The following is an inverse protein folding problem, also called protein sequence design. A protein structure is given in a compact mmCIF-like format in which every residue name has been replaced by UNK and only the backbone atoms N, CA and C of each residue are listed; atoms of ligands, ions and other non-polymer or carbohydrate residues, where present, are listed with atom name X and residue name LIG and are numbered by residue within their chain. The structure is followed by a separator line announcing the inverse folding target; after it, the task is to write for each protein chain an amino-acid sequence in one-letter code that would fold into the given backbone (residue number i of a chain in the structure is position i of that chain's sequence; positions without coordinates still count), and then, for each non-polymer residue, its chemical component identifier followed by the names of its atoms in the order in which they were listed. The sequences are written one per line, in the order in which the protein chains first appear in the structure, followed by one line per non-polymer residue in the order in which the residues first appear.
data_IF_899354573055
#
_entry.id   IF_899354573055
#
_cell.length_a   1.000
_cell.length_b   1.000
_cell.length_c   1.000
_cell.angle_alpha   90.00
_cell.angle_beta   90.00
_cell.angle_gamma   90.00
#
_symmetry.space_group_name_H-M   'P 1'
#
loop_
_entity.id
_entity.type
_entity.pdbx_description
1 polymer ?
#
# COMPACT_ATOMS: atom_id res chain seq x y z
N UNK A 1 -12.12 12.93 -9.46
CA UNK A 1 -12.65 12.90 -9.19
C UNK A 1 -11.83 11.70 -9.20
N UNK A 2 -11.60 11.32 -10.22
CA UNK A 2 -11.66 10.08 -10.70
C UNK A 2 -10.31 9.13 -9.94
N UNK A 3 -9.28 10.29 -9.65
CA UNK A 3 -8.11 9.82 -9.23
C UNK A 3 -8.59 9.91 -7.60
N UNK A 4 -9.38 10.40 -6.83
CA UNK A 4 -9.86 10.72 -5.92
C UNK A 4 -10.66 8.85 -5.40
N UNK A 5 -11.11 8.55 -6.63
CA UNK A 5 -12.13 7.78 -6.71
C UNK A 5 -11.54 6.51 -6.82
N UNK A 6 -10.33 6.07 -7.44
CA UNK A 6 -9.61 5.06 -7.70
C UNK A 6 -8.92 5.06 -6.70
N UNK A 7 -8.30 5.74 -5.76
CA UNK A 7 -7.75 5.66 -4.59
C UNK A 7 -8.38 5.20 -3.76
N UNK A 8 -9.73 5.56 -3.17
CA UNK A 8 -10.62 4.83 -2.16
C UNK A 8 -11.06 3.38 -3.23
N UNK A 9 -10.99 2.90 -3.94
CA UNK A 9 -11.17 1.37 -4.36
C UNK A 9 -10.07 0.93 -3.75
N UNK A 10 -8.78 1.42 -4.43
CA UNK A 10 -7.62 0.66 -4.18
C UNK A 10 -7.48 0.51 -2.82
N UNK A 11 -8.25 1.78 -1.80
CA UNK A 11 -7.65 1.41 -0.32
C UNK A 11 -8.29 1.00 0.79
N UNK A 12 -9.65 0.36 -0.14
CA UNK A 12 -10.70 -0.57 0.19
C UNK A 12 -10.63 -2.11 -0.45
N UNK A 13 -9.57 -2.48 -1.53
CA UNK A 13 -9.10 -3.24 -1.90
C UNK A 13 -10.42 -3.93 -2.70
N UNK A 14 -11.48 -2.84 -2.87
CA UNK A 14 -12.64 -3.23 -4.04
C UNK A 14 -11.85 -4.08 -5.07
N UNK A 15 -12.75 -5.44 -5.44
CA UNK A 15 -12.44 -5.98 -6.33
C UNK A 15 -11.23 -7.01 -6.42
N UNK A 16 -10.71 -6.09 -5.51
CA UNK A 16 -9.25 -7.43 -5.43
C UNK A 16 -9.19 -8.96 -4.41
N UNK A 17 -10.56 -9.00 -4.03
CA UNK A 17 -11.06 -9.86 -2.85
C UNK A 17 -10.03 -10.22 -1.84
N UNK A 18 -9.56 -8.56 -1.28
CA UNK A 18 -8.71 -9.11 -0.13
C UNK A 18 -10.16 -8.78 1.27
N UNK A 19 -10.79 -8.40 0.99
CA UNK A 19 -11.70 -7.95 2.33
C UNK A 19 -12.62 -8.99 2.08
N UNK A 20 -13.06 -9.97 1.10
CA UNK A 20 -13.68 -11.24 1.37
C UNK A 20 -12.95 -12.75 1.44
N UNK A 21 -11.59 -11.78 1.19
CA UNK A 21 -10.18 -13.37 1.83
C UNK A 21 -10.35 -12.58 3.86
N UNK A 22 -10.31 -12.00 3.99
CA UNK A 22 -10.33 -11.40 5.23
C UNK A 22 -11.11 -11.36 6.18
N UNK A 23 -12.13 -10.95 5.03
CA UNK A 23 -13.79 -11.73 6.11
C UNK A 23 -14.13 -13.04 6.47
N UNK A 24 -13.64 -14.10 5.70
CA UNK A 24 -13.80 -15.49 5.91
C UNK A 24 -13.32 -15.75 7.23
N UNK A 25 -12.03 -14.72 8.18
CA UNK A 25 -11.94 -15.24 9.17
C UNK A 25 -12.31 -14.94 10.01
N UNK A 26 -13.68 -14.02 10.08
CA UNK A 26 -14.16 -12.98 11.00
C UNK A 26 -15.64 -13.73 11.60
N UNK A 27 -16.17 -13.62 12.68
CA UNK A 27 -17.43 -14.36 12.58
C UNK A 27 -18.24 -13.14 12.03
N UNK A 28 -19.32 -13.54 12.19
CA UNK A 28 -20.71 -13.08 11.01
C UNK A 28 -21.43 -11.38 11.56
N UNK A 29 -21.06 -11.32 12.70
CA UNK A 29 -21.44 -10.42 13.24
C UNK A 29 -19.97 -9.26 14.06
N UNK A 30 -19.18 -9.32 13.25
CA UNK A 30 -18.07 -8.38 13.23
C UNK A 30 -18.45 -7.48 12.98
N UNK A 31 -18.41 -6.25 13.64
CA UNK A 31 -18.22 -4.54 13.15
C UNK A 31 -17.06 -4.56 12.66
N UNK A 32 -17.16 -3.83 11.25
CA UNK A 32 -15.97 -3.53 10.16
C UNK A 32 -15.97 -2.02 10.05
N UNK A 33 -16.54 -1.36 10.51
CA UNK A 33 -16.82 0.17 10.40
C UNK A 33 -15.58 1.14 11.04
N UNK A 34 -14.37 1.21 10.20
CA UNK A 34 -13.44 2.19 10.70
C UNK A 34 -13.42 3.49 9.66
N UNK A 35 -12.81 4.50 10.08
CA UNK A 35 -12.30 6.37 9.38
C UNK A 35 -11.39 6.26 9.52
N UNK A 36 -10.25 5.62 9.68
CA UNK A 36 -8.54 5.46 9.99
C UNK A 36 -8.33 6.64 8.57
N UNK A 37 -8.73 6.33 7.26
CA UNK A 37 -8.03 7.45 6.42
C UNK A 37 -8.24 9.09 6.17
N UNK A 38 -9.51 8.88 6.87
CA UNK A 38 -9.78 10.53 6.96
C UNK A 38 -9.08 10.84 7.91
N UNK A 39 -8.96 10.41 9.58
CA UNK A 39 -7.64 11.43 10.11
C UNK A 39 -6.39 11.33 9.78
N UNK A 40 -5.97 10.26 8.84
CA UNK A 40 -4.85 10.43 8.37
C UNK A 40 -3.95 11.52 7.22
N UNK A 41 -5.45 11.69 6.69
CA UNK A 41 -5.38 12.85 5.84
C UNK A 41 -5.40 14.33 6.45
N UNK A 42 -5.62 14.25 7.85
CA UNK A 42 -5.27 15.62 8.64
C UNK A 42 -4.76 16.38 8.64
N UNK A 43 -3.58 14.82 9.32
CA UNK A 43 -1.95 14.35 10.02
C UNK A 43 -1.34 14.72 8.46
N UNK A 44 -1.57 14.31 7.37
CA UNK A 44 -0.68 14.46 6.49
C UNK A 44 -0.44 16.04 5.68
N UNK A 45 -1.88 16.62 5.94
CA UNK A 45 -1.99 18.05 4.91
C UNK A 45 -1.36 18.77 6.43
N UNK A 46 -1.58 18.76 7.66
CA UNK A 46 -1.02 19.48 8.54
C UNK A 46 0.52 19.54 8.29
N UNK A 47 1.34 18.53 8.36
CA UNK A 47 2.58 18.64 8.06
C UNK A 47 2.91 19.01 6.56
N UNK A 48 2.29 19.17 5.36
CA UNK A 48 2.50 19.56 4.35
C UNK A 48 2.17 21.12 4.26
N UNK A 49 1.08 21.79 5.31
CA UNK A 49 1.12 22.96 5.53
C UNK A 49 2.13 23.30 6.14
N UNK A 50 2.71 22.87 7.52
CA UNK A 50 3.91 23.14 8.32
C UNK A 50 4.93 23.77 7.49
N UNK A 51 5.50 22.65 6.30
CA UNK A 51 6.58 22.30 5.55
C UNK A 51 6.40 23.65 4.32
N UNK A 52 4.67 23.68 3.99
CA UNK A 52 4.98 24.87 3.14
C UNK A 52 5.20 26.55 4.04
N UNK A 53 4.61 26.49 5.08
CA UNK A 53 4.60 27.86 5.82
C UNK A 53 6.56 28.03 5.88
N UNK A 54 6.70 26.80 6.69
CA UNK A 54 8.72 27.14 6.72
C UNK A 54 9.31 27.46 5.86
N UNK A 55 9.18 26.81 4.66
CA UNK A 55 9.84 27.46 3.41
C UNK A 55 9.16 28.25 2.40
N UNK A 56 8.11 29.08 2.78
CA UNK A 56 7.55 30.18 2.05
C UNK A 56 7.36 29.89 0.67
N UNK A 57 6.43 28.74 0.63
CA UNK A 57 5.94 28.54 -0.94
C UNK A 57 4.49 27.85 -1.00
N UNK A 58 3.93 28.07 -2.00
CA UNK A 58 2.60 27.41 -1.89
C UNK A 58 2.66 25.49 -1.59
N UNK A 59 1.38 25.62 -0.65
CA UNK A 59 1.51 24.11 -0.46
C UNK A 59 1.64 23.39 -1.56
N UNK A 60 1.14 23.48 -2.91
CA UNK A 60 1.13 22.68 -4.18
C UNK A 60 2.53 22.14 -4.36
N UNK A 61 3.66 23.05 -4.26
CA UNK A 61 5.06 22.78 -4.28
C UNK A 61 5.57 21.78 -3.50
N UNK A 62 5.00 21.48 -2.32
CA UNK A 62 5.64 20.33 -1.38
C UNK A 62 4.82 19.25 -1.31
N UNK A 63 3.73 19.26 -2.29
CA UNK A 63 2.82 18.16 -2.10
C UNK A 63 3.23 17.37 -3.36
N UNK A 64 3.69 16.15 -3.05
CA UNK A 64 4.28 15.27 -3.84
C UNK A 64 3.46 14.02 -4.25
N UNK A 65 3.37 13.55 -4.86
CA UNK A 65 2.88 12.12 -5.39
C UNK A 65 3.44 10.69 -5.36
N UNK A 66 3.29 9.60 -4.61
CA UNK A 66 4.34 8.70 -4.85
C UNK A 66 5.09 8.87 -3.61
N UNK A 67 6.25 7.86 -3.93
CA UNK A 67 7.85 8.01 -3.52
C UNK A 67 8.09 9.58 -2.65
N UNK A 68 8.30 10.29 -3.56
CA UNK A 68 8.69 11.20 -3.30
C UNK A 68 8.18 12.10 -1.92
N UNK A 69 6.90 12.02 -1.34
CA UNK A 69 6.12 12.54 -0.29
C UNK A 69 6.82 11.69 0.70
N UNK A 70 7.10 10.27 0.41
CA UNK A 70 7.47 9.33 1.54
C UNK A 70 8.92 9.80 1.85
N UNK A 71 9.78 9.41 0.72
CA UNK A 71 11.22 9.42 1.24
C UNK A 71 11.73 10.87 0.94
N UNK A 72 11.08 12.01 0.24
CA UNK A 72 11.54 13.10 0.27
C UNK A 72 11.02 14.10 1.29
N UNK A 73 9.73 14.55 1.20
CA UNK A 73 9.04 15.25 1.86
C UNK A 73 8.93 14.97 3.23
N UNK A 74 8.41 14.19 3.79
CA UNK A 74 8.46 13.83 5.28
C UNK A 74 10.05 13.84 5.60
N UNK A 75 11.02 13.24 5.38
CA UNK A 75 12.39 13.19 6.15
C UNK A 75 12.84 14.31 5.84
N UNK A 76 12.52 15.16 5.23
CA UNK A 76 12.92 16.77 5.35
C UNK A 76 12.05 17.84 6.01
N UNK A 77 10.81 17.33 6.33
CA UNK A 77 10.00 18.03 7.44
C UNK A 77 10.51 17.86 8.93
N UNK A 78 11.05 16.61 9.16
CA UNK A 78 11.45 15.87 10.53
C UNK A 78 12.98 16.63 10.84
N UNK A 79 13.36 16.83 9.56
CA UNK A 79 14.78 17.70 9.87
C UNK A 79 14.61 18.96 10.28
N UNK A 80 13.48 19.61 10.40
CA UNK A 80 13.44 20.85 10.94
C UNK A 80 12.62 20.64 12.54
N UNK A 81 12.71 19.65 12.86
CA UNK A 81 11.79 19.04 14.74
C UNK A 81 12.93 18.54 15.43
N UNK A 82 12.88 19.35 16.67
CA UNK A 82 13.80 18.91 17.67
C UNK A 82 13.98 17.46 17.45
N UNK A 83 15.08 16.90 18.35
CA UNK A 83 15.14 15.52 17.77
C UNK A 83 15.23 15.06 16.17
N UNK A 84 15.63 15.29 15.42
CA UNK A 84 15.12 14.87 14.09
C UNK A 84 15.56 13.31 14.00
N UNK A 85 17.16 12.90 14.78
CA UNK A 85 16.58 11.28 14.08
C UNK A 85 15.75 10.70 15.05
N UNK A 86 15.42 10.96 16.11
CA UNK A 86 14.12 10.03 16.35
C UNK A 86 13.05 10.31 16.24
N UNK A 87 12.58 11.31 15.51
CA UNK A 87 11.59 10.93 14.60
C UNK A 87 11.76 10.86 12.91
N UNK A 88 13.02 10.54 12.93
CA UNK A 88 13.05 9.48 11.66
C UNK A 88 13.33 8.10 11.62
N UNK A 89 13.32 8.02 12.70
CA UNK A 89 13.43 6.32 13.11
C UNK A 89 11.93 5.71 13.12
N UNK A 90 11.27 6.87 13.86
CA UNK A 90 9.54 6.17 14.63
C UNK A 90 8.97 6.39 13.27
N UNK A 91 9.29 7.28 11.99
CA UNK A 91 8.96 7.30 10.95
C UNK A 91 8.81 6.36 10.00
N UNK A 92 10.10 6.00 9.88
CA UNK A 92 10.60 4.76 8.97
C UNK A 92 10.57 3.54 9.48
N UNK A 93 10.28 3.47 11.20
CA UNK A 93 9.83 2.05 11.38
C UNK A 93 8.04 1.77 11.19
N UNK A 94 7.31 3.22 11.33
CA UNK A 94 5.93 3.23 10.63
C UNK A 94 5.27 2.89 9.38
N UNK A 95 6.36 2.93 8.91
CA UNK A 95 6.49 2.96 7.28
C UNK A 95 6.51 1.71 6.87
N UNK A 96 7.85 1.14 8.03
CA UNK A 96 8.00 -0.59 7.69
C UNK A 96 7.02 -1.20 8.22
N UNK A 97 6.07 -1.10 8.88
CA UNK A 97 5.04 -1.88 9.77
C UNK A 97 3.60 -1.53 8.95
N UNK A 98 3.69 -0.63 8.45
CA UNK A 98 2.79 -0.17 7.34
C UNK A 98 2.45 -1.25 6.10
N UNK A 99 3.91 -1.22 5.60
CA UNK A 99 4.08 -2.00 4.20
C UNK A 99 4.01 -3.51 4.54
N UNK A 100 4.78 -3.67 5.83
CA UNK A 100 4.23 -5.09 6.51
C UNK A 100 2.95 -6.04 5.94
N UNK A 101 1.99 -5.48 7.03
CA UNK A 101 0.85 -4.99 7.23
C UNK A 101 0.11 -5.61 5.96
N UNK A 102 0.35 -4.34 4.96
CA UNK A 102 -0.21 -4.60 3.35
C UNK A 102 0.04 -5.82 2.59
N UNK A 103 1.36 -6.30 2.53
CA UNK A 103 1.92 -7.05 1.89
C UNK A 103 1.44 -8.36 2.30
N UNK A 104 1.30 -8.63 3.90
CA UNK A 104 0.90 -10.06 4.15
C UNK A 104 -1.00 -9.84 3.62
N UNK A 105 -1.47 -8.96 3.74
CA UNK A 105 -3.23 -9.05 3.73
C UNK A 105 -3.01 -9.17 2.17
N UNK A 106 -2.09 -9.21 1.19
CA UNK A 106 -2.23 -8.75 -0.10
C UNK A 106 -1.55 -10.43 -0.72
N UNK A 107 -0.90 -10.83 0.15
CA UNK A 107 -0.29 -12.13 -0.29
C UNK A 107 -1.48 -13.05 0.21
N UNK A 108 -1.96 -12.90 1.49
CA UNK A 108 -3.08 -13.71 2.19
C UNK A 108 -4.44 -13.91 0.90
N UNK A 109 -4.96 -12.37 0.60
CA UNK A 109 -5.81 -12.78 -0.18
C UNK A 109 -5.42 -13.58 -1.70
N UNK A 110 -4.48 -13.44 -2.32
CA UNK A 110 -4.27 -13.92 -3.67
C UNK A 110 -3.77 -15.38 -3.26
N UNK A 111 -3.03 -15.94 -2.22
CA UNK A 111 -3.26 -17.47 -1.98
C UNK A 111 -4.43 -18.32 -1.43
N UNK A 112 -5.30 -17.51 -1.14
CA UNK A 112 -6.36 -17.78 -0.30
C UNK A 112 -7.16 -18.31 -1.60
N UNK A 113 -7.36 -17.15 -2.74
CA UNK A 113 -7.89 -17.36 -3.65
C UNK A 113 -7.37 -18.57 -4.57
N UNK A 114 -6.31 -18.69 -4.96
CA UNK A 114 -5.47 -19.64 -5.41
C UNK A 114 -6.10 -20.96 -5.09
N UNK A 115 -5.70 -21.18 -3.62
CA UNK A 115 -5.98 -22.44 -3.41
C UNK A 115 -7.36 -23.14 -3.28
N UNK A 116 -8.18 -22.13 -3.09
CA UNK A 116 -10.22 -22.06 -3.42
C UNK A 116 -9.98 -22.80 -5.13
N UNK A 117 -9.28 -22.53 -5.49
CA UNK A 117 -9.59 -22.50 -7.33
C UNK A 117 -9.07 -24.03 -7.22
N UNK A 118 -8.36 -24.61 -6.94
CA UNK A 118 -7.28 -25.94 -6.83
C UNK A 118 -8.41 -26.85 -6.43
N UNK A 119 -8.44 -28.06 -7.21
CA UNK A 119 -9.33 -29.27 -6.79
C UNK A 119 -8.71 -29.78 -5.65
N UNK A 120 -9.84 -30.54 -4.94
CA UNK A 120 -9.34 -31.63 -3.34
C UNK A 120 -8.16 -32.19 -3.73
N UNK A 121 -8.67 -33.01 -4.47
CA UNK A 121 -7.27 -33.89 -5.15
C UNK A 121 -6.25 -33.52 -5.05
N UNK A 122 -5.46 -32.23 -5.08
CA UNK A 122 -3.99 -31.64 -5.53
C UNK A 122 -3.85 -31.01 -3.80
N UNK A 123 -4.71 -31.18 -2.82
CA UNK A 123 -4.20 -30.98 -1.63
C UNK A 123 -3.20 -31.88 -0.79
N UNK A 124 -2.47 -31.06 -0.42
CA UNK A 124 -0.93 -31.83 0.36
C UNK A 124 -0.60 -31.09 1.29
N UNK A 125 -0.18 -31.49 2.59
CA UNK A 125 0.30 -31.15 3.86
C UNK A 125 1.06 -29.59 3.91
N UNK A 126 1.60 -29.40 3.11
CA UNK A 126 2.41 -27.89 3.39
C UNK A 126 2.14 -27.49 1.79
N UNK A 127 1.39 -27.53 1.45
CA UNK A 127 0.15 -26.83 0.13
C UNK A 127 0.56 -25.18 -0.10
N UNK A 128 0.07 -24.63 1.19
CA UNK A 128 -0.40 -23.38 1.87
C UNK A 128 0.88 -22.73 1.94
N UNK A 129 2.20 -23.69 2.38
CA UNK A 129 3.67 -22.54 2.78
C UNK A 129 3.89 -22.85 1.71
N UNK A 130 4.47 -23.80 1.04
CA UNK A 130 4.85 -24.00 -0.57
C UNK A 130 4.46 -22.73 -1.66
N UNK A 131 3.12 -22.76 -1.56
CA UNK A 131 2.46 -21.40 -1.92
C UNK A 131 2.75 -20.17 -2.29
N UNK A 132 2.86 -19.83 -0.74
CA UNK A 132 3.33 -18.86 -0.31
C UNK A 132 4.73 -18.52 -0.41
N UNK A 133 5.94 -19.60 -0.25
CA UNK A 133 7.39 -19.03 -0.49
C UNK A 133 7.21 -18.95 -2.34
N UNK A 134 6.57 -19.82 -2.89
CA UNK A 134 6.67 -19.29 -4.28
C UNK A 134 6.45 -18.18 -4.80
N UNK A 135 5.31 -17.53 -4.00
CA UNK A 135 4.54 -16.17 -4.24
C UNK A 135 6.13 -15.29 -3.89
N UNK A 136 6.03 -14.95 -2.75
CA UNK A 136 7.31 -14.32 -2.51
C UNK A 136 8.76 -14.55 -2.99
N UNK A 137 9.10 -15.51 -3.21
CA UNK A 137 10.33 -15.42 -4.42
C UNK A 137 9.87 -14.93 -5.67
N UNK A 138 9.00 -15.31 -6.06
CA UNK A 138 8.61 -14.39 -7.28
C UNK A 138 8.13 -12.68 -7.28
N UNK A 139 7.63 -12.41 -6.55
CA UNK A 139 7.80 -10.91 -6.17
C UNK A 139 9.09 -10.68 -5.96
N UNK A 140 9.87 -11.23 -4.88
CA UNK A 140 11.11 -10.52 -4.62
C UNK A 140 12.01 -10.44 -6.15
N UNK A 141 11.88 -11.56 -7.09
CA UNK A 141 12.76 -11.24 -8.46
C UNK A 141 12.13 -10.18 -8.93
N UNK A 142 10.51 -10.17 -8.90
CA UNK A 142 9.99 -9.01 -10.01
C UNK A 142 10.17 -7.46 -9.52
N UNK A 143 10.61 -7.42 -7.89
CA UNK A 143 10.82 -6.22 -7.18
C UNK A 143 12.37 -6.09 -7.35
N UNK A 144 13.24 -6.89 -7.50
CA UNK A 144 14.63 -6.42 -8.09
C UNK A 144 14.89 -5.46 -8.85
N UNK A 145 13.79 -5.75 -9.88
CA UNK A 145 14.01 -4.61 -11.41
C UNK A 145 13.80 -3.16 -10.68
N UNK A 146 13.34 -3.30 -9.60
CA UNK A 146 12.62 -1.53 -9.15
C UNK A 146 13.97 -1.15 -8.11
N UNK A 147 14.90 -2.25 -8.02
CA UNK A 147 16.18 -1.18 -7.09
C UNK A 147 17.58 -1.08 -8.19
N UNK A 148 17.45 -1.17 -9.69
CA UNK A 148 18.21 -0.79 -10.54
C UNK A 148 17.98 0.47 -10.89
N UNK A 149 19.36 1.18 -11.71
CA UNK A 149 19.05 2.42 -12.00
C UNK A 149 17.99 3.23 -12.51
N UNK A 150 17.37 2.26 -13.64
CA UNK A 150 15.51 2.28 -14.39
C UNK A 150 14.92 2.10 -13.15
N UNK A 151 14.68 1.56 -12.13
CA UNK A 151 13.81 0.85 -11.10
C UNK A 151 12.75 2.19 -10.88
N UNK A 152 12.40 3.72 -10.93
CA UNK A 152 11.64 4.30 -10.71
C UNK A 152 11.03 4.34 -12.13
N UNK A 153 11.01 4.64 -13.22
CA UNK A 153 10.21 4.20 -13.89
C UNK A 153 9.24 3.08 -14.04
N UNK A 154 10.02 1.16 -13.95
CA UNK A 154 9.52 0.49 -13.96
C UNK A 154 8.37 0.62 -12.77
N UNK A 155 8.66 1.28 -11.67
CA UNK A 155 7.78 1.72 -9.85
C UNK A 155 6.61 2.28 -10.88
N UNK A 156 6.62 3.16 -11.53
CA UNK A 156 5.61 4.25 -12.00
C UNK A 156 5.26 3.79 -13.05
N UNK A 157 5.27 2.83 -13.95
CA UNK A 157 4.82 1.77 -14.87
C UNK A 157 3.63 1.04 -14.09
N UNK A 158 4.12 -0.03 -13.07
CA UNK A 158 3.57 -0.73 -12.35
C UNK A 158 2.24 -0.09 -11.45
N UNK A 159 2.79 1.06 -11.07
CA UNK A 159 1.47 2.29 -10.16
C UNK A 159 0.68 2.69 -10.92
N UNK A 160 0.86 3.14 -12.05
CA UNK A 160 -0.12 3.68 -12.75
C UNK A 160 -0.82 2.89 -13.41
N UNK A 161 -0.77 1.81 -14.19
CA UNK A 161 -1.58 0.54 -14.71
C UNK A 161 -1.46 -0.75 -14.34
N UNK A 162 -1.06 -1.46 -13.04
CA UNK A 162 -1.27 -2.30 -12.33
C UNK A 162 -2.79 -2.45 -11.53
N UNK A 163 -2.64 -1.72 -10.36
CA UNK A 163 -4.03 -1.39 -9.63
C UNK A 163 -4.60 0.01 -9.57
N UNK A 164 -4.39 0.26 -10.42
CA UNK A 164 -4.71 2.05 -10.32
C UNK A 164 -5.51 2.53 -11.97
N UNK A 165 -6.02 3.56 -11.48
CA UNK A 165 -7.12 4.44 -13.09
C UNK A 165 -7.93 3.43 -13.27
N UNK A 166 -8.04 3.17 -14.86
CA UNK A 166 -9.14 2.88 -15.22
C UNK A 166 -8.97 1.14 -15.16
N UNK A 167 -7.81 0.48 -14.92
CA UNK A 167 -7.30 -0.67 -14.63
C UNK A 167 -8.20 -1.35 -13.59
N UNK A 168 -7.81 -0.52 -12.70
CA UNK A 168 -8.90 -0.63 -11.10
C UNK A 168 -10.33 -0.70 -11.34
N UNK A 169 -10.23 0.51 -11.71
CA UNK A 169 -12.19 0.38 -12.18
C UNK A 169 -12.37 -0.47 -13.08
N UNK A 170 -12.21 -1.16 -14.17
CA UNK A 170 -12.32 -2.40 -14.98
C UNK A 170 -12.62 -3.69 -14.33
N UNK A 171 -11.75 -3.38 -13.13
CA UNK A 171 -11.54 -5.12 -12.20
C UNK A 171 -12.72 -4.90 -11.47
N UNK A 172 -12.96 -3.87 -10.92
CA UNK A 172 -13.93 -3.44 -9.78
C UNK A 172 -15.47 -4.05 -10.57
N UNK A 173 -15.67 -3.22 -11.45
CA UNK A 173 -16.79 -3.72 -12.19
C UNK A 173 -17.06 -5.10 -12.80
N UNK A 174 -16.33 -6.23 -12.75
CA UNK A 174 -16.34 -7.50 -12.88
C UNK A 174 -16.23 -8.17 -12.00
#
# INVERSE_FOLDING_TARGET
XIDAGTQIFFSYAIGLGALTALGSYNRFNNNCYNGTSFFAGFVVFSILGFMAAEQGVHISKVAESGPGLAFIAYPRAVTLMPVAPLWAALFFFMLLLLGLDSQFVGVEGFITGLLDLLPASYYFRFQREISVALCCALCFVIDLSMVTDGGMYVFQLFDYYSASGTTLLWQAFW
#
